data_IF_289010837093
#
_entry.id   IF_289010837093
#
_cell.length_a   1.000
_cell.length_b   1.000
_cell.length_c   1.000
_cell.angle_alpha   90.00
_cell.angle_beta   90.00
_cell.angle_gamma   90.00
#
_symmetry.space_group_name_H-M   'P 1'
#
loop_
_entity.id
_entity.type
_entity.pdbx_description
1 polymer ?
#
# COMPACT_ATOMS: atom_id res chain seq x y z
N UNK A 1 22.63 22.03 26.40
CA UNK A 1 22.78 23.72 26.63
C UNK A 1 23.55 24.30 25.42
N UNK A 2 23.17 24.95 24.04
CA UNK A 2 21.88 24.70 23.76
C UNK A 2 21.65 24.55 22.09
N UNK A 3 21.51 23.73 21.50
CA UNK A 3 21.60 23.31 19.74
C UNK A 3 20.37 23.37 19.41
N UNK A 4 19.76 25.14 19.33
CA UNK A 4 18.54 25.28 19.09
C UNK A 4 18.56 26.72 17.83
N UNK A 5 19.81 26.21 17.56
CA UNK A 5 20.41 27.69 16.24
C UNK A 5 20.15 26.82 14.94
N UNK A 6 19.07 25.81 14.28
CA UNK A 6 19.24 25.73 12.93
C UNK A 6 18.41 25.47 12.43
N UNK A 7 16.83 25.11 12.92
CA UNK A 7 15.44 24.98 12.70
C UNK A 7 14.44 26.18 12.44
N UNK A 8 15.36 28.03 11.84
CA UNK A 8 14.36 28.76 11.52
C UNK A 8 14.67 29.52 10.56
N UNK A 9 15.71 28.88 9.56
CA UNK A 9 16.37 29.38 8.04
C UNK A 9 16.10 28.72 6.97
N UNK A 10 14.83 28.01 6.91
CA UNK A 10 14.15 27.29 5.42
C UNK A 10 12.99 27.56 5.51
N UNK A 11 12.46 28.46 5.98
CA UNK A 11 11.09 29.35 5.09
C UNK A 11 11.20 30.51 4.83
N UNK A 12 11.87 30.89 3.81
CA UNK A 12 11.75 32.49 3.18
C UNK A 12 13.05 32.33 2.19
N UNK A 13 12.88 31.01 1.03
CA UNK A 13 13.46 31.33 0.02
C UNK A 13 12.74 30.42 -1.32
N UNK A 14 11.67 30.92 -1.97
CA UNK A 14 11.30 31.07 -3.74
C UNK A 14 10.20 32.08 -3.67
N UNK A 15 10.50 33.39 -3.67
CA UNK A 15 9.60 33.75 -4.07
C UNK A 15 9.94 34.66 -5.18
N UNK A 16 9.48 35.09 -6.58
CA UNK A 16 9.93 35.28 -7.61
C UNK A 16 10.65 34.81 -9.08
N UNK A 17 10.53 34.10 -9.54
CA UNK A 17 10.40 34.32 -10.81
C UNK A 17 9.47 34.61 -12.21
N UNK A 18 9.21 36.48 -12.42
CA UNK A 18 8.68 36.82 -13.06
C UNK A 18 9.20 36.64 -14.64
N UNK A 19 8.00 36.26 -15.21
CA UNK A 19 8.12 36.08 -16.80
C UNK A 19 8.45 37.42 -17.23
N UNK A 20 9.79 37.24 -18.35
CA UNK A 20 9.99 38.27 -19.26
C UNK A 20 9.22 38.21 -20.02
N UNK A 21 8.44 39.03 -20.47
CA UNK A 21 7.84 39.02 -22.04
C UNK A 21 8.76 39.11 -23.51
N UNK A 22 8.56 37.92 -24.27
CA UNK A 22 9.00 38.31 -25.78
C UNK A 22 7.57 38.07 -26.55
N UNK A 23 7.52 38.93 -26.95
CA UNK A 23 6.33 39.35 -28.12
C UNK A 23 6.80 39.10 -29.12
N UNK A 24 6.21 37.79 -29.77
CA UNK A 24 6.17 37.42 -31.44
C UNK A 24 5.09 36.48 -31.48
N UNK A 25 3.71 37.40 -31.64
CA UNK A 25 2.39 36.57 -32.87
C UNK A 25 2.96 35.58 -33.69
N UNK A 26 2.81 34.27 -32.80
CA UNK A 26 2.72 33.08 -34.10
C UNK A 26 1.65 32.37 -34.09
N UNK A 27 0.64 32.77 -34.50
CA UNK A 27 -0.67 32.04 -34.81
C UNK A 27 -0.36 30.67 -35.63
N UNK A 28 -0.30 29.68 -34.60
CA UNK A 28 -0.01 28.40 -35.55
C UNK A 28 -1.59 27.67 -34.26
N UNK A 29 -2.23 27.47 -35.06
CA UNK A 29 -3.64 26.70 -34.99
C UNK A 29 -3.14 25.32 -34.51
N UNK A 30 -3.44 25.30 -33.31
CA UNK A 30 -3.21 23.77 -32.83
C UNK A 30 -4.14 22.63 -33.20
N UNK A 31 -4.04 21.76 -33.94
CA UNK A 31 -4.58 20.12 -34.11
C UNK A 31 -5.92 20.10 -32.84
N UNK A 32 -6.77 20.56 -32.48
CA UNK A 32 -7.67 19.45 -31.69
C UNK A 32 -7.41 17.74 -31.58
N UNK A 33 -7.31 17.40 -30.35
CA UNK A 33 -7.18 16.09 -30.04
C UNK A 33 -5.26 15.46 -29.24
N UNK A 34 -5.13 16.34 -28.27
CA UNK A 34 -4.15 15.52 -27.59
C UNK A 34 -5.44 14.52 -26.68
N UNK A 35 -5.18 13.65 -27.46
CA UNK A 35 -5.78 12.29 -26.71
C UNK A 35 -5.23 11.40 -26.68
N UNK A 36 -4.63 11.75 -25.57
CA UNK A 36 -3.62 10.81 -24.47
C UNK A 36 -4.00 10.83 -23.40
N UNK A 37 -3.77 9.68 -22.35
CA UNK A 37 -4.07 9.77 -21.36
C UNK A 37 -5.69 10.25 -20.22
N UNK A 38 -5.81 9.51 -20.05
CA UNK A 38 -6.76 9.81 -19.22
C UNK A 38 -7.86 8.33 -18.89
N UNK A 39 -7.45 7.41 -19.56
CA UNK A 39 -8.10 5.83 -19.32
C UNK A 39 -7.55 5.09 -18.11
N UNK A 40 -6.65 5.55 -17.23
CA UNK A 40 -6.37 4.75 -15.99
C UNK A 40 -7.46 5.32 -14.76
N UNK A 41 -8.17 6.51 -14.99
CA UNK A 41 -9.16 6.73 -14.01
C UNK A 41 -10.87 6.65 -14.01
N UNK A 42 -11.40 5.59 -14.07
CA UNK A 42 -12.52 5.13 -14.23
C UNK A 42 -13.00 4.09 -13.81
N UNK A 43 -13.40 3.63 -12.94
CA UNK A 43 -13.70 2.37 -12.01
C UNK A 43 -12.89 1.68 -10.76
N UNK A 44 -12.35 2.80 -9.89
CA UNK A 44 -12.39 2.02 -8.06
C UNK A 44 -13.02 3.71 -7.57
N UNK A 45 -14.35 4.19 -7.88
CA UNK A 45 -14.41 5.25 -6.77
C UNK A 45 -15.60 4.37 -6.09
N UNK A 46 -14.74 4.35 -4.53
CA UNK A 46 -15.60 4.04 -3.25
C UNK A 46 -16.16 3.12 -3.58
N UNK A 47 -15.21 1.59 -3.00
CA UNK A 47 -15.78 0.36 -2.55
C UNK A 47 -16.31 0.56 -1.25
N UNK A 48 -17.54 0.09 -1.29
CA UNK A 48 -18.36 0.07 0.28
C UNK A 48 -18.07 -1.12 0.84
N UNK A 49 -17.61 -0.49 2.12
CA UNK A 49 -16.26 -0.91 3.15
C UNK A 49 -17.24 -2.56 3.32
N UNK A 50 -18.46 -2.90 3.07
CA UNK A 50 -19.55 -3.90 3.12
C UNK A 50 -18.72 -5.13 2.61
N UNK A 51 -19.27 -4.74 1.32
CA UNK A 51 -18.49 -5.54 0.33
C UNK A 51 -16.70 -6.05 0.15
N UNK A 52 -15.71 -5.19 0.64
CA UNK A 52 -14.57 -5.00 0.80
C UNK A 52 -13.87 -6.20 1.31
N UNK A 53 -14.24 -6.97 2.05
CA UNK A 53 -14.30 -8.32 2.68
C UNK A 53 -14.40 -9.32 1.21
N UNK A 54 -15.54 -9.53 0.52
CA UNK A 54 -15.78 -10.41 0.19
C UNK A 54 -15.03 -10.27 -0.90
N UNK A 55 -14.91 -8.93 -1.66
CA UNK A 55 -13.74 -8.75 -2.41
C UNK A 55 -11.95 -9.17 -2.56
N UNK A 56 -11.69 -8.93 -1.11
CA UNK A 56 -10.12 -9.41 -0.93
C UNK A 56 -10.30 -10.91 -0.70
N UNK A 57 -11.74 -11.79 0.02
CA UNK A 57 -11.66 -13.10 -0.23
C UNK A 57 -11.93 -13.35 -1.72
N UNK A 58 -12.96 -12.95 -2.22
CA UNK A 58 -13.14 -13.60 -4.04
C UNK A 58 -11.33 -13.40 -4.74
N UNK A 59 -10.64 -12.23 -4.72
CA UNK A 59 -9.34 -12.41 -5.33
C UNK A 59 -8.35 -12.89 -4.67
N UNK A 60 -8.30 -13.51 -3.14
CA UNK A 60 -7.04 -14.84 -2.85
C UNK A 60 -7.90 -15.73 -3.58
N UNK A 61 -8.94 -16.18 -3.27
CA UNK A 61 -9.64 -17.37 -4.12
C UNK A 61 -9.24 -17.61 -5.77
N UNK A 62 -9.72 -16.60 -6.39
CA UNK A 62 -8.93 -16.31 -7.55
C UNK A 62 -7.35 -16.08 -8.07
N UNK A 63 -6.62 -16.07 -6.71
CA UNK A 63 -5.25 -16.02 -6.64
C UNK A 63 -4.66 -15.12 -7.18
N UNK A 64 -5.15 -13.92 -7.71
CA UNK A 64 -5.15 -12.60 -8.35
C UNK A 64 -4.52 -11.73 -7.41
N UNK A 65 -3.09 -11.73 -6.97
CA UNK A 65 -3.12 -11.18 -5.87
C UNK A 65 -2.10 -9.37 -6.13
N UNK A 66 -2.35 -9.32 -7.30
CA UNK A 66 -2.22 -7.52 -7.58
C UNK A 66 -3.65 -7.18 -7.69
N UNK A 67 -4.63 -7.46 -8.04
CA UNK A 67 -5.88 -7.13 -8.05
C UNK A 67 -6.00 -7.40 -6.61
N UNK A 68 -6.14 -8.18 -5.93
CA UNK A 68 -6.13 -7.74 -4.43
C UNK A 68 -5.21 -6.94 -3.71
N UNK A 69 -3.67 -6.56 -3.66
CA UNK A 69 -2.94 -5.66 -3.41
C UNK A 69 -3.76 -4.23 -3.72
N UNK A 70 -3.90 -4.08 -4.75
CA UNK A 70 -4.76 -2.70 -5.47
C UNK A 70 -6.27 -2.32 -4.89
N UNK A 71 -6.75 -3.74 -4.49
CA UNK A 71 -8.05 -3.64 -3.65
C UNK A 71 -7.31 -2.76 -2.49
N UNK A 72 -6.87 -3.57 -2.00
CA UNK A 72 -6.16 -3.39 -0.04
C UNK A 72 -5.80 -1.76 0.08
N UNK A 73 -4.97 -1.57 -1.05
CA UNK A 73 -4.53 -0.10 -1.34
C UNK A 73 -5.60 1.27 -1.29
N UNK A 74 -7.08 0.34 -1.78
CA UNK A 74 -7.74 1.39 -2.20
C UNK A 74 -8.41 1.76 -0.92
N UNK A 75 -9.35 0.55 -0.09
CA UNK A 75 -9.32 0.33 0.92
C UNK A 75 -8.89 0.89 2.30
N UNK A 76 -7.14 1.30 2.10
CA UNK A 76 -6.94 1.78 3.03
C UNK A 76 -6.87 3.13 2.69
N UNK A 77 -6.78 3.74 1.80
CA UNK A 77 -7.27 5.10 1.30
C UNK A 77 -8.55 5.53 1.72
N UNK A 78 -9.73 4.82 1.24
CA UNK A 78 -10.81 4.96 2.05
C UNK A 78 -10.94 5.00 2.83
N UNK A 79 -10.90 3.91 3.83
CA UNK A 79 -10.91 3.91 5.36
C UNK A 79 -10.36 5.08 6.02
N UNK A 80 -9.21 5.81 5.43
CA UNK A 80 -8.71 6.93 6.03
C UNK A 80 -9.32 7.92 5.99
N UNK A 81 -10.13 8.55 4.75
CA UNK A 81 -10.88 9.21 4.53
C UNK A 81 -12.48 9.48 5.28
N UNK A 82 -13.24 8.10 5.05
CA UNK A 82 -14.32 7.80 6.09
C UNK A 82 -14.37 6.49 6.39
N UNK A 83 -13.74 7.00 7.79
CA UNK A 83 -13.64 5.82 8.78
C UNK A 83 -15.29 5.43 8.89
N UNK A 84 -15.20 3.99 8.80
CA UNK A 84 -16.74 2.88 9.22
C UNK A 84 -16.68 2.64 10.42
N UNK A 85 -17.71 2.17 10.99
CA UNK A 85 -17.58 1.02 12.31
C UNK A 85 -17.73 -0.09 11.96
N UNK A 86 -18.30 -0.58 10.53
CA UNK A 86 -18.49 -1.97 9.82
C UNK A 86 -16.80 -2.89 9.23
N UNK A 87 -16.00 -2.04 9.14
CA UNK A 87 -14.73 -2.60 9.05
C UNK A 87 -13.14 -1.79 9.75
N UNK A 88 -12.29 -2.74 10.19
CA UNK A 88 -11.67 -2.05 10.83
C UNK A 88 -10.15 -1.55 10.12
N UNK A 89 -9.70 -0.58 9.09
CA UNK A 89 -7.97 -0.48 8.99
C UNK A 89 -6.97 -1.46 9.05
N UNK A 90 -7.82 -2.14 10.52
CA UNK A 90 -6.51 -3.05 10.95
C UNK A 90 -6.63 -4.48 10.69
N UNK A 91 -7.89 -4.75 10.02
CA UNK A 91 -8.30 -6.22 9.30
C UNK A 91 -7.67 -6.42 7.68
N UNK A 92 -6.94 -4.89 7.23
CA UNK A 92 -6.85 -5.36 6.08
C UNK A 92 -5.16 -5.19 6.28
N UNK A 93 -4.19 -4.87 6.92
CA UNK A 93 -3.16 -4.68 6.88
C UNK A 93 -2.05 -6.36 6.62
N UNK A 94 -2.74 -7.31 7.11
CA UNK A 94 -2.31 -8.83 7.35
C UNK A 94 -2.35 -9.27 5.61
N UNK A 95 -3.66 -9.38 5.14
CA UNK A 95 -3.65 -9.52 3.72
C UNK A 95 -3.19 -9.17 2.89
N UNK A 96 -2.76 -7.66 2.87
CA UNK A 96 -2.20 -6.56 2.40
C UNK A 96 -0.44 -6.58 2.30
N UNK A 97 -0.27 -7.04 3.59
CA UNK A 97 1.92 -7.49 3.60
C UNK A 97 1.48 -8.56 2.81
N UNK A 98 0.44 -9.61 2.94
CA UNK A 98 0.92 -10.86 2.16
C UNK A 98 0.99 -10.81 0.70
N UNK A 99 -0.15 -10.07 0.31
CA UNK A 99 -0.47 -10.19 -0.86
C UNK A 99 1.37 -9.42 -2.03
N UNK A 100 1.59 -8.51 -1.14
CA UNK A 100 3.38 -8.02 -1.77
C UNK A 100 4.35 -8.65 -1.49
N UNK A 101 4.30 -9.59 -0.28
CA UNK A 101 4.98 -10.62 -0.21
C UNK A 101 5.26 -11.86 -1.32
N UNK A 102 3.94 -11.70 -1.60
CA UNK A 102 3.73 -13.03 -2.82
C UNK A 102 4.48 -12.48 -3.64
N UNK A 103 3.91 -11.05 -4.19
CA UNK A 103 4.44 -10.46 -5.26
C UNK A 103 5.69 -9.90 -5.73
N UNK A 104 6.94 -10.49 -4.62
CA UNK A 104 7.78 -10.19 -4.03
C UNK A 104 8.54 -8.92 -4.34
N UNK A 105 7.44 -7.89 -3.32
CA UNK A 105 8.00 -6.46 -3.59
C UNK A 105 7.72 -6.43 -2.32
N UNK A 106 9.36 -6.25 -1.79
CA UNK A 106 9.58 -6.86 -0.05
C UNK A 106 10.47 -5.71 -0.15
N UNK A 107 10.03 -4.31 -0.53
CA UNK A 107 10.41 -2.95 0.06
C UNK A 107 9.04 -2.46 -0.13
N UNK A 108 7.98 -2.35 -0.95
CA UNK A 108 6.41 -1.78 -0.52
C UNK A 108 6.29 -2.31 0.93
N UNK A 109 6.46 -3.96 0.92
CA UNK A 109 6.10 -4.62 2.41
C UNK A 109 6.39 -3.85 3.32
N UNK A 110 7.78 -3.24 3.12
CA UNK A 110 8.73 -3.10 4.47
C UNK A 110 8.06 -1.20 4.79
N UNK A 111 7.88 -0.90 3.97
CA UNK A 111 6.85 0.70 3.81
C UNK A 111 6.08 0.64 4.54
N UNK A 112 5.06 -0.19 4.12
CA UNK A 112 3.62 -0.26 4.83
C UNK A 112 3.75 -1.22 6.10
N UNK A 113 4.59 -1.42 6.76
CA UNK A 113 4.92 -2.12 7.95
C UNK A 113 5.65 -1.04 8.77
N UNK A 114 6.38 -0.06 8.11
CA UNK A 114 6.37 0.84 9.03
C UNK A 114 6.03 1.66 9.04
N UNK A 115 4.48 2.37 8.35
CA UNK A 115 3.63 3.13 8.64
C UNK A 115 2.50 2.57 9.98
N UNK A 116 2.39 1.82 9.92
CA UNK A 116 1.71 0.84 11.07
C UNK A 116 1.80 2.01 12.21
N UNK A 117 0.97 2.47 13.16
CA UNK A 117 1.29 2.34 14.76
C UNK A 117 1.84 1.13 15.37
N UNK A 118 2.90 1.43 16.39
CA UNK A 118 3.15 0.19 17.19
C UNK A 118 2.22 -0.62 18.19
N UNK A 119 0.96 0.67 18.75
CA UNK A 119 -0.47 -0.23 19.18
C UNK A 119 -0.60 -1.22 18.51
N UNK A 120 -0.97 -1.37 16.92
CA UNK A 120 -1.70 -2.57 16.34
C UNK A 120 -0.78 -3.13 15.44
N UNK A 121 0.42 -3.18 15.47
CA UNK A 121 1.58 -4.60 15.34
C UNK A 121 1.18 -5.07 16.62
N UNK A 122 1.90 -4.57 18.04
CA UNK A 122 1.51 -5.49 19.15
C UNK A 122 0.06 -6.04 19.52
N UNK A 123 -0.82 -5.51 19.48
CA UNK A 123 -1.79 -6.18 19.44
C UNK A 123 -2.22 -7.35 18.80
N UNK A 124 -2.41 -7.39 17.41
CA UNK A 124 -2.08 -7.92 16.48
C UNK A 124 -0.86 -9.34 16.07
N UNK A 125 -1.28 -10.18 16.38
CA UNK A 125 -0.22 -11.29 16.90
C UNK A 125 -0.10 -11.62 15.21
N UNK A 126 -0.84 -11.80 14.46
CA UNK A 126 -0.91 -12.23 12.80
C UNK A 126 -0.22 -11.20 12.09
N UNK A 127 -0.33 -10.17 12.34
CA UNK A 127 0.54 -8.58 11.81
C UNK A 127 1.97 -8.95 12.02
N UNK A 128 2.30 -9.39 13.69
CA UNK A 128 3.51 -9.70 13.66
C UNK A 128 4.33 -11.04 12.76
N UNK A 129 3.56 -11.72 13.12
CA UNK A 129 3.78 -13.25 12.23
C UNK A 129 4.11 -13.06 10.51
N UNK A 130 3.48 -12.62 10.35
CA UNK A 130 3.17 -12.26 8.02
C UNK A 130 4.56 -11.49 7.99
N UNK A 131 4.87 -10.65 9.28
CA UNK A 131 6.31 -9.60 8.98
C UNK A 131 7.28 -10.36 9.10
N UNK A 132 7.14 -11.08 10.33
CA UNK A 132 8.66 -12.32 10.58
C UNK A 132 8.73 -12.99 9.48
N UNK A 133 7.75 -13.59 8.71
CA UNK A 133 8.02 -14.16 6.95
C UNK A 133 8.86 -13.28 6.43
N UNK A 134 7.79 -12.38 6.31
CA UNK A 134 9.03 -11.20 5.32
C UNK A 134 10.16 -10.78 5.72
N UNK A 135 10.45 -11.06 6.94
CA UNK A 135 12.29 -10.88 7.04
C UNK A 135 12.74 -11.77 6.91
N UNK A 136 12.11 -13.21 7.07
CA UNK A 136 13.11 -14.57 6.59
C UNK A 136 12.90 -14.59 4.85
N UNK A 137 12.56 -13.83 4.27
CA UNK A 137 12.29 -14.00 2.91
C UNK A 137 13.26 -12.32 2.63
N UNK A 138 13.24 -11.64 3.33
CA UNK A 138 14.39 -10.32 3.02
C UNK A 138 15.81 -11.21 3.04
N UNK A 139 16.00 -12.12 3.86
CA UNK A 139 17.40 -12.69 4.18
C UNK A 139 17.55 -13.79 3.49
N UNK A 140 16.57 -14.34 2.58
CA UNK A 140 16.79 -15.24 1.98
C UNK A 140 16.67 -16.57 1.93
N UNK A 141 15.75 -16.98 3.72
CA UNK A 141 16.25 -17.88 4.43
C UNK A 141 14.91 -18.50 3.99
N UNK A 142 14.97 -19.80 3.13
CA UNK A 142 13.34 -20.40 2.71
C UNK A 142 13.59 -21.30 3.84
N UNK A 143 13.88 -21.72 4.24
CA UNK A 143 13.78 -22.68 5.34
C UNK A 143 13.03 -22.12 7.01
N UNK A 144 13.59 -20.93 7.41
CA UNK A 144 12.62 -20.08 8.46
C UNK A 144 11.44 -19.79 7.50
N UNK A 145 11.08 -19.31 6.33
CA UNK A 145 9.42 -18.82 5.72
C UNK A 145 8.94 -20.07 6.19
N UNK A 146 9.42 -21.29 6.02
CA UNK A 146 8.28 -22.49 5.92
C UNK A 146 8.45 -22.50 7.77
N UNK A 147 9.14 -22.11 8.17
CA UNK A 147 9.00 -22.40 10.28
C UNK A 147 8.30 -21.51 10.56
N UNK A 148 8.31 -20.35 10.29
CA UNK A 148 7.64 -19.13 10.17
C UNK A 148 5.76 -19.41 10.10
N UNK A 149 6.20 -19.78 9.38
CA UNK A 149 4.25 -20.16 8.54
C UNK A 149 3.73 -21.28 9.09
N UNK A 150 4.59 -22.30 9.69
CA UNK A 150 3.45 -23.60 10.45
C UNK A 150 3.54 -22.95 11.62
N UNK A 151 4.60 -22.14 12.38
CA UNK A 151 4.67 -21.65 13.92
C UNK A 151 2.98 -20.99 14.25
N UNK A 152 2.63 -20.35 13.25
CA UNK A 152 1.98 -19.50 13.56
C UNK A 152 0.74 -20.23 13.19
N UNK A 153 -1.02 -20.19 13.69
CA UNK A 153 -1.79 -20.45 13.52
C UNK A 153 -2.42 -19.23 13.03
N UNK A 154 -2.82 -19.60 11.39
CA UNK A 154 -3.11 -18.34 10.81
C UNK A 154 -5.09 -18.39 10.57
N UNK A 155 -5.59 -17.04 10.43
CA UNK A 155 -6.95 -17.44 10.15
C UNK A 155 -7.40 -17.25 9.11
N UNK A 156 -8.56 -18.23 9.04
CA UNK A 156 -9.33 -18.90 7.79
C UNK A 156 -9.45 -17.99 5.85
N UNK A 157 -9.20 -16.79 6.66
CA UNK A 157 -8.44 -15.37 5.27
C UNK A 157 -7.58 -16.00 4.64
N UNK A 158 -6.17 -16.28 5.48
CA UNK A 158 -5.02 -16.28 5.74
C UNK A 158 -4.38 -17.74 4.93
N UNK A 159 -4.73 -18.36 4.99
CA UNK A 159 -4.91 -19.53 5.02
C UNK A 159 -4.88 -19.72 3.37
N UNK A 160 -5.25 -19.41 2.53
CA UNK A 160 -4.92 -19.20 1.03
C UNK A 160 -3.75 -18.78 0.87
N UNK A 161 -3.43 -17.84 1.46
CA UNK A 161 -2.30 -16.81 1.17
C UNK A 161 -1.07 -17.46 2.03
N UNK A 162 -0.90 -17.75 2.67
CA UNK A 162 0.26 -18.92 3.35
C UNK A 162 0.38 -19.77 2.58
N UNK A 163 -0.61 -20.58 1.83
CA UNK A 163 -0.45 -21.52 0.74
C UNK A 163 0.44 -21.44 -0.05
N UNK A 164 -0.16 -20.06 -0.49
CA UNK A 164 0.36 -19.50 -1.71
C UNK A 164 1.89 -18.82 -1.49
N UNK A 165 2.63 -18.34 -0.68
CA UNK A 165 4.16 -18.15 0.28
C UNK A 165 4.41 -18.89 0.12
N UNK A 166 4.14 -20.37 0.64
CA UNK A 166 4.84 -21.82 1.14
C UNK A 166 5.44 -22.26 -0.77
N UNK A 167 4.63 -21.79 -1.42
CA UNK A 167 5.08 -21.90 -3.02
C UNK A 167 6.16 -21.35 -3.82
N UNK A 168 6.90 -20.64 -2.94
CA UNK A 168 7.84 -19.51 -3.62
C UNK A 168 9.07 -19.84 -3.43
#
# INVERSE_FOLDING_TARGET
MDNLLLILTFIASNKEMQCVACTRSRRMTQPSAIQTSHSRLRLLHNIPPEIAMDLINEAIAARDFKRLVDTCEQLEFDLSLYPNEAMSINEIYVPYIGGYLILNDLNSARFLYKRIPPAVTSANSELQAIWDVGIALWQRQHAEVYHAIDTFQWGSVMQPLVLALAGI
#
